data_IF_117557370976
#
_entry.id   IF_117557370976
#
_cell.length_a   1.000
_cell.length_b   1.000
_cell.length_c   1.000
_cell.angle_alpha   90.00
_cell.angle_beta   90.00
_cell.angle_gamma   90.00
#
_symmetry.space_group_name_H-M   'P 1'
#
loop_
_entity.id
_entity.type
_entity.pdbx_description
1 polymer ?
#
# COMPACT_ATOMS: atom_id res chain seq x y z
N UNK A 1 32.52 -19.00 -49.36
CA UNK A 1 31.67 -17.75 -49.15
C UNK A 1 29.97 -18.79 -48.67
N UNK A 2 30.32 -19.21 -47.65
CA UNK A 2 28.73 -19.39 -46.86
C UNK A 2 28.39 -18.57 -46.13
N UNK A 3 27.54 -17.64 -46.05
CA UNK A 3 26.55 -17.11 -45.04
C UNK A 3 26.19 -17.23 -44.46
N UNK A 4 26.16 -17.31 -43.00
CA UNK A 4 25.77 -17.88 -41.87
C UNK A 4 24.27 -16.86 -41.31
N UNK A 5 23.33 -17.62 -41.59
CA UNK A 5 22.41 -16.59 -41.23
C UNK A 5 22.03 -17.17 -39.67
N UNK A 6 22.35 -15.63 -39.04
CA UNK A 6 21.90 -15.60 -36.99
C UNK A 6 20.64 -15.15 -36.86
N UNK A 7 20.43 -16.01 -36.64
CA UNK A 7 18.69 -16.17 -36.49
C UNK A 7 18.37 -15.75 -34.66
N UNK A 8 18.87 -14.18 -34.62
CA UNK A 8 18.61 -13.26 -33.49
C UNK A 8 16.94 -13.92 -32.96
N UNK A 9 16.84 -14.68 -32.15
CA UNK A 9 16.14 -15.15 -31.18
C UNK A 9 15.49 -13.90 -30.34
N UNK A 10 14.88 -13.09 -30.24
CA UNK A 10 14.41 -11.81 -30.04
C UNK A 10 13.17 -12.12 -29.05
N UNK A 11 14.37 -12.88 -27.94
CA UNK A 11 12.84 -12.81 -26.71
C UNK A 11 12.09 -11.60 -26.17
N UNK A 12 10.98 -10.91 -27.03
CA UNK A 12 10.60 -9.57 -26.67
C UNK A 12 10.17 -10.20 -25.17
N UNK A 13 10.54 -9.16 -24.82
CA UNK A 13 10.62 -9.10 -23.01
C UNK A 13 9.38 -8.34 -22.79
N UNK A 14 8.51 -9.28 -22.52
CA UNK A 14 7.04 -9.07 -22.25
C UNK A 14 7.19 -8.08 -20.89
N UNK A 15 7.44 -6.89 -21.27
CA UNK A 15 7.40 -5.58 -19.89
C UNK A 15 5.88 -5.55 -19.98
N UNK A 16 5.46 -6.47 -18.61
CA UNK A 16 4.12 -6.76 -18.02
C UNK A 16 3.12 -5.23 -18.59
N UNK A 17 2.90 -4.43 -19.28
CA UNK A 17 1.97 -3.95 -19.01
C UNK A 17 0.74 -3.73 -18.32
N UNK A 18 1.36 -3.98 -16.91
CA UNK A 18 -0.20 -3.85 -15.78
C UNK A 18 -0.56 -2.09 -16.03
N UNK A 19 -1.21 -1.54 -16.70
CA UNK A 19 -1.74 -0.47 -16.16
C UNK A 19 -2.38 -0.36 -15.65
N UNK A 20 -2.39 0.52 -14.68
CA UNK A 20 -3.16 0.56 -13.45
C UNK A 20 -4.56 0.96 -13.54
N UNK A 21 -5.46 0.63 -12.79
CA UNK A 21 -6.82 0.84 -13.01
C UNK A 21 -7.24 2.20 -13.08
N UNK A 22 -8.56 2.37 -13.43
CA UNK A 22 -8.58 3.79 -14.09
C UNK A 22 -9.35 4.64 -13.24
N UNK A 23 -9.19 3.54 -11.70
CA UNK A 23 -10.13 4.47 -10.54
C UNK A 23 -9.16 5.30 -9.53
N UNK A 24 -7.64 4.25 -9.95
CA UNK A 24 -6.63 4.28 -9.53
C UNK A 24 -5.46 5.54 -10.12
N UNK A 25 -6.09 5.96 -11.14
CA UNK A 25 -5.35 6.93 -12.19
C UNK A 25 -5.93 7.99 -11.56
N UNK A 26 -7.06 8.38 -11.10
CA UNK A 26 -7.72 9.76 -10.89
C UNK A 26 -7.18 10.30 -9.63
N UNK A 27 -7.00 11.43 -9.24
CA UNK A 27 -7.15 11.69 -7.99
C UNK A 27 -7.85 11.95 -7.16
N UNK A 28 -7.65 11.21 -5.42
CA UNK A 28 -9.08 11.12 -4.90
C UNK A 28 -9.23 12.58 -4.61
N UNK A 29 -10.43 12.84 -3.62
CA UNK A 29 -11.15 14.03 -3.80
C UNK A 29 -11.41 14.36 -2.23
N UNK A 30 -10.09 15.10 -1.80
CA UNK A 30 -10.43 15.13 -0.06
C UNK A 30 -11.69 16.18 -0.07
N UNK A 31 -12.42 15.90 1.13
CA UNK A 31 -13.86 16.96 1.85
C UNK A 31 -13.26 18.15 1.77
N UNK A 32 -13.69 19.12 1.00
CA UNK A 32 -13.67 20.06 1.47
C UNK A 32 -14.85 21.34 2.53
N UNK A 33 -14.87 20.24 3.73
CA UNK A 33 -16.60 21.01 3.87
C UNK A 33 -17.62 19.67 4.23
N UNK A 34 -18.46 19.91 4.76
CA UNK A 34 -19.68 19.50 5.24
C UNK A 34 -20.46 19.19 3.95
N UNK A 35 -20.69 17.67 3.34
CA UNK A 35 -21.69 17.93 2.53
C UNK A 35 -23.20 17.20 3.14
N UNK A 36 -24.59 18.05 2.57
CA UNK A 36 -25.83 17.17 2.99
C UNK A 36 -25.98 17.17 5.12
N UNK A 37 -24.88 18.11 5.85
CA UNK A 37 -25.14 18.00 7.02
C UNK A 37 -24.16 16.88 8.00
N UNK A 38 -23.53 15.81 6.85
CA UNK A 38 -22.76 14.68 7.27
C UNK A 38 -21.28 15.91 7.42
N UNK A 39 -20.70 15.14 8.26
CA UNK A 39 -19.05 15.22 8.64
C UNK A 39 -18.32 14.29 7.33
N UNK A 40 -16.97 14.91 7.61
CA UNK A 40 -16.57 14.05 6.82
C UNK A 40 -16.08 12.18 7.13
N UNK A 41 -15.68 11.88 6.05
CA UNK A 41 -15.43 9.83 6.71
C UNK A 41 -13.96 10.04 6.71
N UNK A 42 -13.37 8.77 7.38
CA UNK A 42 -12.37 8.59 6.61
C UNK A 42 -12.15 7.44 5.33
N UNK A 43 -11.28 7.44 4.55
CA UNK A 43 -11.40 6.74 3.51
C UNK A 43 -10.00 6.68 3.40
N UNK A 44 -9.42 5.84 2.04
CA UNK A 44 -8.63 5.37 1.38
C UNK A 44 -8.10 5.92 0.13
N UNK A 45 -7.57 6.18 -0.80
CA UNK A 45 -7.14 6.80 -1.79
C UNK A 45 -5.50 6.62 -2.45
N UNK A 46 -5.69 6.13 -3.45
CA UNK A 46 -4.55 5.44 -4.45
C UNK A 46 -3.84 6.96 -4.87
N UNK A 47 -2.47 7.31 -3.95
CA UNK A 47 -1.90 8.54 -4.56
C UNK A 47 -0.66 7.76 -5.67
N UNK A 48 -1.03 8.07 -6.88
CA UNK A 48 0.39 7.75 -7.81
C UNK A 48 1.68 8.42 -7.26
N UNK A 49 1.99 9.58 -7.06
CA UNK A 49 2.96 10.55 -6.87
C UNK A 49 4.06 9.42 -6.06
N UNK A 50 3.10 9.37 -4.55
CA UNK A 50 3.19 8.85 -3.31
C UNK A 50 3.34 7.06 -4.15
N UNK A 51 2.90 6.22 -5.34
CA UNK A 51 2.95 5.06 -5.43
C UNK A 51 2.15 3.99 -3.92
N UNK A 52 1.56 4.79 -3.47
CA UNK A 52 0.75 3.65 -2.42
C UNK A 52 -0.82 4.44 -2.29
N UNK A 53 -1.31 3.62 -1.26
CA UNK A 53 -2.40 3.76 -0.48
C UNK A 53 -2.68 4.86 0.68
N UNK A 54 -3.36 5.98 0.22
CA UNK A 54 -3.03 7.07 1.83
C UNK A 54 -4.34 7.02 2.51
N UNK A 55 -4.41 7.55 3.91
CA UNK A 55 -5.55 8.24 4.25
C UNK A 55 -6.12 9.40 3.67
N UNK A 56 -7.54 9.55 4.05
CA UNK A 56 -8.17 11.09 3.26
C UNK A 56 -9.21 11.37 3.99
N UNK A 57 -9.70 12.29 4.05
CA UNK A 57 -10.93 12.66 4.69
C UNK A 57 -11.55 12.67 3.36
N UNK A 58 -12.74 12.06 3.47
CA UNK A 58 -13.61 12.17 2.27
C UNK A 58 -15.85 12.74 2.32
N UNK A 59 -16.04 13.15 1.72
CA UNK A 59 -17.33 13.84 2.14
C UNK A 59 -17.93 13.60 0.54
N UNK A 60 -19.46 13.03 1.08
CA UNK A 60 -20.21 12.17 0.20
C UNK A 60 -20.90 12.91 -1.51
N UNK A 61 -20.64 13.79 -1.26
CA UNK A 61 -21.16 15.28 -2.61
C UNK A 61 -20.11 14.93 -3.98
N UNK A 62 -18.96 14.89 -4.01
CA UNK A 62 -18.02 15.06 -5.06
C UNK A 62 -16.80 14.04 -4.83
N UNK A 63 -17.16 12.71 -4.61
CA UNK A 63 -16.13 11.50 -4.96
C UNK A 63 -15.96 10.87 -5.78
N UNK A 64 -15.16 10.28 -6.37
CA UNK A 64 -15.01 8.93 -7.29
C UNK A 64 -14.37 8.17 -6.84
N UNK A 65 -14.04 6.85 -7.89
CA UNK A 65 -13.81 5.99 -7.35
C UNK A 65 -12.40 5.34 -6.95
N UNK A 66 -11.70 5.97 -7.15
CA UNK A 66 -10.28 6.12 -6.28
C UNK A 66 -10.89 6.60 -4.55
N UNK A 67 -12.08 5.20 -4.31
CA UNK A 67 -12.40 6.13 -2.56
C UNK A 67 -12.56 4.56 -2.15
N UNK A 68 -12.01 3.94 -1.19
CA UNK A 68 -11.79 2.81 -0.31
C UNK A 68 -12.54 2.63 0.81
N UNK A 69 -12.99 1.82 1.31
CA UNK A 69 -13.59 1.70 2.79
C UNK A 69 -11.96 1.71 3.23
N UNK A 70 -11.49 0.45 3.06
CA UNK A 70 -9.51 -0.05 3.88
C UNK A 70 -8.72 0.24 3.02
N UNK A 71 -7.50 0.20 3.98
CA UNK A 71 -5.99 0.40 3.08
C UNK A 71 -6.34 -1.33 2.66
N UNK A 72 -6.46 -1.90 3.03
CA UNK A 72 -6.51 -3.21 2.43
C UNK A 72 -7.45 -3.56 0.85
N UNK A 73 -8.21 -3.29 0.69
CA UNK A 73 -9.12 -2.95 -0.08
C UNK A 73 -8.62 -1.67 -1.39
N UNK A 74 -7.68 -0.80 -1.07
CA UNK A 74 -7.18 -0.06 -1.92
C UNK A 74 -6.29 -0.46 -2.43
N UNK A 75 -5.08 -1.20 -1.58
CA UNK A 75 -4.00 -1.67 -2.16
C UNK A 75 -4.28 -3.25 -3.36
N UNK A 76 -5.05 -3.84 -2.83
CA UNK A 76 -5.22 -4.76 -3.45
C UNK A 76 -6.01 -4.54 -4.68
N UNK A 77 -6.22 -3.22 -5.47
CA UNK A 77 -6.56 -2.69 -6.30
C UNK A 77 -5.91 -2.37 -6.79
N UNK A 78 -5.13 -1.41 -6.27
CA UNK A 78 -4.37 -0.21 -7.22
C UNK A 78 -2.90 -0.73 -6.69
N UNK A 79 -2.25 -1.27 -5.92
CA UNK A 79 -0.98 -1.54 -5.51
C UNK A 79 -0.71 -2.95 -5.17
N UNK A 80 -0.84 -4.23 -5.94
CA UNK A 80 -1.59 -5.54 -5.21
C UNK A 80 -0.06 -6.27 -4.76
N UNK A 81 1.11 -5.41 -5.58
CA UNK A 81 2.73 -6.28 -5.69
C UNK A 81 3.45 -5.52 -3.97
N UNK A 82 1.99 -4.11 -2.97
CA UNK A 82 2.67 -3.72 -2.06
C UNK A 82 3.36 -5.17 -1.40
N UNK A 83 4.55 -4.92 -0.41
CA UNK A 83 4.91 -5.28 0.52
C UNK A 83 4.09 -5.64 1.95
N UNK A 84 3.57 -4.52 1.81
CA UNK A 84 2.20 -4.35 2.96
C UNK A 84 1.41 -6.06 2.64
N UNK A 85 0.72 -6.09 1.81
CA UNK A 85 -0.01 -7.43 1.44
C UNK A 85 0.94 -8.50 1.71
N UNK A 86 2.03 -8.62 1.87
CA UNK A 86 2.85 -9.80 1.99
C UNK A 86 2.62 -10.78 2.67
N UNK A 87 2.21 -11.90 3.18
CA UNK A 87 1.52 -12.77 4.37
C UNK A 87 3.23 -12.49 4.97
N UNK A 88 2.90 -12.89 6.15
CA UNK A 88 4.18 -13.01 7.40
C UNK A 88 3.35 -14.72 7.99
N UNK A 89 3.91 -15.24 8.25
CA UNK A 89 3.70 -16.25 8.86
C UNK A 89 3.81 -16.38 9.94
N UNK A 90 2.86 -16.60 10.78
CA UNK A 90 2.61 -16.47 12.50
C UNK A 90 3.45 -17.51 12.93
N UNK A 91 4.28 -18.02 13.49
CA UNK A 91 4.96 -17.55 15.08
C UNK A 91 3.80 -18.54 16.20
N UNK A 92 4.57 -19.71 16.36
CA UNK A 92 3.63 -20.26 17.07
C UNK A 92 5.14 -20.09 17.94
N UNK A 93 4.49 -19.79 19.45
CA UNK A 93 6.12 -19.76 20.35
C UNK A 93 5.75 -18.98 21.52
N UNK A 94 6.06 -19.37 22.96
CA UNK A 94 5.56 -18.89 23.75
C UNK A 94 6.63 -17.63 24.62
N UNK A 95 7.81 -17.74 23.64
CA UNK A 95 9.09 -16.43 24.40
C UNK A 95 9.06 -15.55 23.28
N UNK A 96 9.60 -14.32 23.15
CA UNK A 96 9.65 -13.59 22.54
C UNK A 96 11.02 -12.79 22.85
N UNK A 97 12.64 -13.74 22.03
CA UNK A 97 13.36 -13.21 21.99
C UNK A 97 14.30 -11.61 21.09
N UNK A 98 13.41 -11.71 19.61
CA UNK A 98 13.85 -10.65 18.85
C UNK A 98 12.69 -9.93 18.36
N UNK A 99 12.79 -8.91 19.00
CA UNK A 99 11.18 -7.74 18.72
C UNK A 99 11.47 -7.75 17.10
N UNK A 100 10.27 -7.72 16.45
CA UNK A 100 10.29 -6.95 14.74
C UNK A 100 8.57 -7.18 14.65
N UNK A 101 7.87 -6.25 13.84
CA UNK A 101 6.68 -5.84 13.89
C UNK A 101 6.13 -6.14 12.02
N UNK A 102 4.88 -6.56 11.75
CA UNK A 102 4.39 -6.39 10.51
C UNK A 102 3.26 -5.50 10.48
N UNK A 103 2.82 -5.33 8.94
CA UNK A 103 1.70 -4.54 8.81
C UNK A 103 0.35 -5.72 8.50
N UNK A 104 -0.52 -5.43 9.67
CA UNK A 104 -1.96 -6.23 8.70
C UNK A 104 -2.78 -5.51 8.20
N UNK A 105 -2.99 -5.84 6.97
CA UNK A 105 -3.72 -4.98 6.13
C UNK A 105 -5.64 -4.96 6.60
N UNK A 106 -5.95 -5.88 7.24
CA UNK A 106 -6.86 -5.77 7.37
C UNK A 106 -7.61 -4.52 8.41
N UNK A 107 -6.66 -4.98 9.88
CA UNK A 107 -7.01 -3.31 10.38
C UNK A 107 -6.34 -2.07 10.15
N UNK A 108 -5.50 -2.41 9.48
CA UNK A 108 -4.69 -1.04 8.91
C UNK A 108 -3.64 -0.56 10.00
N UNK A 109 -3.12 -2.01 11.22
CA UNK A 109 -2.15 -1.56 12.42
C UNK A 109 -0.74 -2.33 11.85
N UNK A 110 0.43 -1.94 12.40
CA UNK A 110 1.47 -1.98 12.75
C UNK A 110 1.42 -3.11 13.71
N UNK A 111 1.64 -4.20 13.79
CA UNK A 111 1.66 -5.23 14.97
C UNK A 111 3.36 -6.41 14.99
N UNK A 112 2.87 -6.40 16.00
CA UNK A 112 4.47 -7.39 17.27
C UNK A 112 4.45 -8.99 16.59
N UNK A 113 5.39 -9.29 15.58
CA UNK A 113 5.92 -10.86 15.46
C UNK A 113 5.82 -11.41 16.62
N UNK A 114 5.14 -12.75 16.60
CA UNK A 114 5.44 -13.43 17.68
C UNK A 114 6.89 -14.34 17.68
N UNK A 115 7.71 -14.54 16.31
CA UNK A 115 8.96 -15.00 16.42
C UNK A 115 9.46 -15.40 17.99
N UNK A 116 10.03 -16.56 17.47
CA UNK A 116 11.20 -16.87 18.97
C UNK A 116 12.44 -16.26 17.92
N UNK A 117 12.83 -16.59 16.64
CA UNK A 117 14.47 -16.13 15.99
C UNK A 117 14.47 -15.08 15.38
N UNK A 118 15.28 -14.75 14.97
CA UNK A 118 15.73 -13.26 14.10
C UNK A 118 15.42 -14.11 12.59
N UNK A 119 14.81 -12.81 12.21
CA UNK A 119 14.60 -13.02 11.11
C UNK A 119 14.46 -11.54 9.99
N UNK A 120 15.19 -11.53 8.66
CA UNK A 120 15.43 -10.60 7.79
C UNK A 120 13.73 -9.31 7.59
N UNK A 121 14.28 -8.37 7.89
CA UNK A 121 13.43 -7.11 7.65
C UNK A 121 13.28 -6.48 6.20
N UNK A 122 14.04 -7.20 5.51
CA UNK A 122 14.23 -6.94 3.99
C UNK A 122 12.92 -6.38 3.47
N UNK A 123 12.81 -5.65 2.23
CA UNK A 123 11.67 -5.26 1.45
C UNK A 123 10.55 -6.46 0.51
N UNK A 124 11.33 -7.46 0.58
CA UNK A 124 10.98 -8.50 0.16
C UNK A 124 9.81 -9.20 1.17
N UNK A 125 9.70 -8.40 2.54
CA UNK A 125 8.85 -9.49 3.88
C UNK A 125 7.97 -7.90 4.01
N UNK A 126 6.77 -8.37 4.29
CA UNK A 126 5.73 -7.29 5.37
C UNK A 126 6.74 -7.85 7.05
N UNK A 127 7.66 -7.44 6.87
CA UNK A 127 8.23 -7.02 8.34
C UNK A 127 9.64 -6.24 8.52
N UNK A 128 9.36 -5.58 9.82
CA UNK A 128 10.40 -4.14 9.89
C UNK A 128 10.84 -4.60 11.09
N UNK A 129 11.67 -3.92 11.34
CA UNK A 129 12.74 -3.76 12.58
C UNK A 129 12.25 -3.31 13.70
N UNK A 130 11.27 -2.21 13.36
CA UNK A 130 10.67 -1.15 14.35
C UNK A 130 9.43 -0.62 13.90
N UNK A 131 8.88 -0.07 15.09
CA UNK A 131 7.09 -0.19 15.07
C UNK A 131 6.98 1.48 13.68
N UNK A 132 8.11 1.92 13.98
CA UNK A 132 8.30 3.38 13.13
C UNK A 132 8.49 3.51 11.57
N UNK A 133 9.08 2.47 11.07
CA UNK A 133 9.61 1.63 10.14
C UNK A 133 8.18 0.91 9.40
N UNK A 134 7.30 0.48 10.02
CA UNK A 134 6.67 0.11 9.34
C UNK A 134 5.19 0.27 8.87
N UNK A 135 5.22 1.66 9.97
CA UNK A 135 3.96 2.82 10.21
C UNK A 135 4.64 3.88 9.05
N UNK A 136 5.77 3.95 8.70
CA UNK A 136 5.98 4.77 8.00
C UNK A 136 5.87 4.14 6.19
N UNK A 137 5.76 2.66 6.22
CA UNK A 137 5.84 1.81 4.75
C UNK A 137 4.29 1.66 4.26
N UNK A 138 3.50 1.34 5.80
CA UNK A 138 2.43 0.84 5.21
C UNK A 138 1.13 1.23 6.11
N UNK A 139 1.35 2.83 6.35
CA UNK A 139 0.15 3.49 7.20
C UNK A 139 0.22 5.15 6.87
N UNK A 140 0.83 5.17 5.51
CA UNK A 140 0.84 7.03 5.23
C UNK A 140 -0.72 7.50 4.99
N UNK A 141 -0.32 8.39 5.37
CA UNK A 141 -1.65 9.65 5.94
C UNK A 141 -1.28 10.81 5.56
N UNK A 142 -2.42 11.35 4.66
CA UNK A 142 -2.46 12.80 3.64
C UNK A 142 -3.41 13.66 4.37
N UNK A 143 -4.01 13.45 5.49
CA UNK A 143 -4.87 14.08 6.27
C UNK A 143 -3.87 15.66 6.87
N UNK A 144 -2.59 15.30 7.13
CA UNK A 144 -1.42 16.30 7.86
C UNK A 144 -1.26 17.48 6.95
N UNK A 145 -1.26 17.22 5.51
CA UNK A 145 -0.91 18.00 4.25
C UNK A 145 -2.46 19.07 4.41
N UNK A 146 -3.36 18.77 4.53
CA UNK A 146 -4.39 19.72 4.42
C UNK A 146 -4.85 20.66 5.76
N UNK A 147 -4.16 19.67 6.87
CA UNK A 147 -4.45 21.01 7.52
C UNK A 147 -3.38 22.30 8.44
N UNK A 148 -2.33 22.04 6.95
CA UNK A 148 -1.11 23.13 7.40
C UNK A 148 -1.06 23.99 5.87
N UNK A 149 -1.99 23.72 5.19
CA UNK A 149 -2.70 24.34 4.00
C UNK A 149 -4.10 25.41 4.30
N UNK A 150 -4.40 26.08 5.48
CA UNK A 150 -5.21 26.94 5.97
C UNK A 150 -4.65 28.00 6.82
#
# INVERSE_FOLDING_TARGET
>A
MRTSLLVFVICYISYGTGSLPIECQRKFRTATGNCNNEGPSVRYGYDKEKGDCVRYYYNSCRGNKNNFASRSECLNRCNPESRCLLFTYENEGNWRLFKSYYYNATLDECRLTKTYTYHSTSEKYNRFANMKDCEKACRRNDTEDVYSSG
#
